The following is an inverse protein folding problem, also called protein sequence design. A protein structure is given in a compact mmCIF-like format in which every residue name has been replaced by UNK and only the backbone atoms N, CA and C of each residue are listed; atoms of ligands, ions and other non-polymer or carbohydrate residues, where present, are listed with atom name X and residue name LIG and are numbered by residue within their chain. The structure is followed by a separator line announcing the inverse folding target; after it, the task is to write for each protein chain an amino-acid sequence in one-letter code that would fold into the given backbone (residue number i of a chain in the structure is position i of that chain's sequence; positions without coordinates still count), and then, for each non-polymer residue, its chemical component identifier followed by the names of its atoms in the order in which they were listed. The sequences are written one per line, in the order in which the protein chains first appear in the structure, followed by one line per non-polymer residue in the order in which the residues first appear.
data_IF_586604573878
#
_entry.id   IF_586604573878
#
_cell.length_a   1.000
_cell.length_b   1.000
_cell.length_c   1.000
_cell.angle_alpha   90.00
_cell.angle_beta   90.00
_cell.angle_gamma   90.00
#
_symmetry.space_group_name_H-M   'P 1'
#
loop_
_entity.id
_entity.type
_entity.pdbx_description
1 polymer ?
#
# COMPACT_ATOMS: atom_id res chain seq x y z
N UNK A 1 -22.78 -15.92 -15.34
CA UNK A 1 -21.60 -15.34 -14.84
C UNK A 1 -21.11 -13.76 -15.59
N UNK A 2 -21.53 -12.81 -14.41
CA UNK A 2 -20.91 -11.52 -14.74
C UNK A 2 -19.11 -11.32 -15.24
N UNK A 3 -18.87 -10.30 -16.08
CA UNK A 3 -17.61 -10.39 -16.23
C UNK A 3 -17.09 -9.46 -14.98
N UNK A 4 -15.99 -10.12 -14.52
CA UNK A 4 -15.38 -9.54 -13.38
C UNK A 4 -14.09 -8.49 -13.48
N UNK A 5 -13.85 -8.23 -14.84
CA UNK A 5 -12.89 -7.52 -15.63
C UNK A 5 -13.15 -6.17 -16.79
N UNK A 6 -14.76 -5.78 -16.78
CA UNK A 6 -15.17 -5.30 -17.95
C UNK A 6 -14.22 -4.30 -18.55
N UNK A 7 -12.67 -3.85 -18.36
CA UNK A 7 -12.02 -2.99 -18.69
C UNK A 7 -10.87 -3.87 -18.97
N UNK A 8 -10.57 -5.09 -18.81
CA UNK A 8 -9.38 -5.72 -18.74
C UNK A 8 -9.42 -7.43 -19.51
N UNK A 9 -9.39 -7.59 -20.56
CA UNK A 9 -9.77 -9.04 -20.92
C UNK A 9 -8.91 -9.71 -20.27
N UNK A 10 -9.80 -11.06 -19.67
CA UNK A 10 -9.42 -11.89 -18.90
C UNK A 10 -10.33 -13.15 -18.94
N UNK A 11 -10.17 -13.80 -20.34
CA UNK A 11 -10.62 -14.93 -20.86
C UNK A 11 -11.73 -16.13 -19.40
N UNK A 12 -10.68 -16.31 -18.64
CA UNK A 12 -10.49 -17.67 -17.45
C UNK A 12 -11.81 -16.97 -16.21
N UNK A 13 -11.68 -15.92 -16.04
CA UNK A 13 -12.67 -14.94 -15.26
C UNK A 13 -12.06 -15.35 -14.23
N UNK A 14 -11.06 -15.59 -13.63
CA UNK A 14 -10.26 -15.88 -12.49
C UNK A 14 -10.75 -15.26 -11.14
N UNK A 15 -10.89 -15.39 -10.57
CA UNK A 15 -11.16 -14.74 -8.84
C UNK A 15 -10.54 -15.56 -8.25
N UNK A 16 -9.21 -15.69 -7.44
CA UNK A 16 -9.06 -16.41 -6.73
C UNK A 16 -8.86 -15.99 -5.38
N UNK A 17 -9.90 -14.64 -4.51
CA UNK A 17 -9.94 -14.55 -3.34
C UNK A 17 -11.95 -14.67 -3.67
N UNK A 18 -12.60 -14.20 -4.12
CA UNK A 18 -13.79 -14.75 -4.21
C UNK A 18 -14.54 -13.41 -4.17
N UNK A 19 -13.60 -12.09 -4.26
CA UNK A 19 -14.38 -10.65 -3.63
C UNK A 19 -15.70 -10.20 -4.94
N UNK A 20 -15.00 -10.67 -6.17
CA UNK A 20 -16.18 -10.30 -7.22
C UNK A 20 -15.24 -9.70 -8.13
N UNK A 21 -14.10 -9.34 -7.89
CA UNK A 21 -13.17 -9.12 -9.14
C UNK A 21 -12.17 -9.83 -9.60
N UNK A 22 -11.83 -9.72 -10.81
CA UNK A 22 -10.78 -10.79 -11.52
C UNK A 22 -9.22 -10.43 -11.13
N UNK A 23 -9.01 -11.55 -11.03
CA UNK A 23 -7.16 -11.44 -11.04
C UNK A 23 -6.76 -10.29 -12.04
N UNK A 24 -7.13 -10.28 -13.12
CA UNK A 24 -6.76 -9.64 -13.98
C UNK A 24 -6.78 -7.65 -13.44
N UNK A 25 -7.55 -7.56 -12.84
CA UNK A 25 -7.90 -6.52 -13.27
C UNK A 25 -7.69 -5.92 -11.46
N UNK A 26 -7.75 -7.14 -10.72
CA UNK A 26 -7.29 -6.90 -9.35
C UNK A 26 -6.11 -6.24 -9.04
N UNK A 27 -6.24 -4.81 -8.39
CA UNK A 27 -4.81 -4.65 -7.50
C UNK A 27 -4.17 -5.45 -6.91
N UNK A 28 -3.07 -5.50 -6.90
CA UNK A 28 -1.87 -6.32 -5.92
C UNK A 28 -2.40 -5.95 -4.19
N UNK A 29 -2.49 -6.49 -2.89
CA UNK A 29 -2.41 -6.20 -2.39
C UNK A 29 -1.82 -4.78 -1.69
N UNK A 30 -2.23 -3.70 -1.40
CA UNK A 30 -1.30 -2.68 -1.44
C UNK A 30 -0.50 -2.88 -0.32
N UNK A 31 0.55 -2.92 -0.52
CA UNK A 31 1.69 -3.25 0.58
C UNK A 31 1.98 -2.17 1.35
N UNK A 32 2.18 -2.87 2.37
CA UNK A 32 2.11 -1.97 3.63
C UNK A 32 3.17 -1.09 3.49
N UNK A 33 3.27 0.12 3.85
CA UNK A 33 4.13 1.48 3.42
C UNK A 33 3.81 2.58 1.99
N UNK A 34 2.83 1.71 1.11
CA UNK A 34 2.15 2.43 0.35
C UNK A 34 1.31 3.11 1.24
N UNK A 35 1.59 4.74 0.88
CA UNK A 35 0.41 5.60 1.61
C UNK A 35 -0.22 6.36 0.44
N UNK A 36 0.28 6.59 -0.75
CA UNK A 36 -0.71 7.45 -2.00
C UNK A 36 -1.10 6.08 -2.27
N UNK A 37 -0.92 4.74 -2.79
CA UNK A 37 -1.77 3.83 -3.19
C UNK A 37 -1.77 3.74 -4.61
N UNK A 38 -0.25 4.11 -4.73
CA UNK A 38 0.29 4.11 -6.67
C UNK A 38 0.72 2.81 -6.82
N UNK A 39 0.53 1.76 -5.73
CA UNK A 39 1.54 0.33 -6.01
C UNK A 39 3.06 0.01 -5.98
N UNK A 40 3.62 1.40 -6.03
CA UNK A 40 5.00 1.11 -4.92
C UNK A 40 4.79 1.90 -3.32
N UNK A 41 6.76 1.64 -3.13
CA UNK A 41 7.11 2.08 -2.12
C UNK A 41 8.36 2.78 -2.50
N UNK A 42 8.12 4.78 -2.49
CA UNK A 42 8.52 5.42 -2.86
C UNK A 42 9.20 6.92 -1.87
N UNK A 43 9.39 7.65 -2.01
CA UNK A 43 10.00 8.82 -1.53
C UNK A 43 8.57 9.69 -1.23
N UNK A 44 7.71 9.51 -1.87
CA UNK A 44 6.40 10.29 -1.33
C UNK A 44 5.64 9.93 -0.02
N UNK A 45 5.80 7.86 -0.15
CA UNK A 45 4.97 7.50 0.92
C UNK A 45 5.63 7.79 2.04
N UNK A 46 7.02 7.57 2.23
CA UNK A 46 8.07 7.79 3.47
C UNK A 46 7.81 9.41 3.55
N UNK A 47 7.58 10.74 2.79
CA UNK A 47 7.67 11.62 3.00
C UNK A 47 5.98 12.15 3.80
N UNK A 48 4.62 11.46 3.55
CA UNK A 48 3.34 11.22 3.88
C UNK A 48 3.60 10.88 5.34
N UNK A 49 4.39 9.75 5.66
CA UNK A 49 4.56 9.51 6.90
C UNK A 49 5.33 10.76 7.73
N UNK A 50 6.34 10.85 6.95
CA UNK A 50 7.46 12.09 8.25
C UNK A 50 6.43 13.46 8.48
N UNK A 51 5.35 13.48 7.64
CA UNK A 51 3.75 14.61 7.53
C UNK A 51 3.22 14.26 8.50
N UNK A 52 3.12 13.00 8.94
CA UNK A 52 1.79 12.85 10.02
C UNK A 52 2.45 12.16 11.21
N UNK A 53 3.56 12.71 11.49
CA UNK A 53 4.44 12.61 12.87
C UNK A 53 3.78 13.10 13.88
N UNK A 54 3.35 12.71 15.17
CA UNK A 54 2.78 13.38 16.25
C UNK A 54 1.37 13.27 16.09
N UNK A 55 0.85 12.69 15.73
CA UNK A 55 -0.46 11.94 15.21
C UNK A 55 -0.43 10.67 15.82
N UNK A 56 -1.80 10.65 16.44
CA UNK A 56 -2.27 9.12 16.19
C UNK A 56 -2.92 8.36 14.71
N UNK A 57 -2.25 7.16 14.46
CA UNK A 57 -2.82 6.68 13.69
C UNK A 57 -4.38 6.57 13.72
N UNK A 58 -5.25 6.51 12.48
CA UNK A 58 -6.72 6.15 12.36
C UNK A 58 -7.07 5.02 12.81
N UNK A 59 -6.20 3.89 12.60
CA UNK A 59 -6.55 2.81 12.97
C UNK A 59 -5.31 1.55 12.87
N UNK A 60 -5.43 -0.06 13.05
CA UNK A 60 -4.71 -0.87 12.81
C UNK A 60 -4.04 -0.96 11.94
N UNK A 61 -4.37 -0.40 10.53
CA UNK A 61 -4.28 -0.49 9.20
C UNK A 61 -4.36 0.50 8.84
N UNK A 62 -3.54 1.75 9.81
CA UNK A 62 -3.30 2.98 9.11
C UNK A 62 -1.63 2.84 8.11
N UNK A 63 -1.93 2.76 6.87
CA UNK A 63 -0.60 3.19 6.20
C UNK A 63 0.53 3.99 6.56
N UNK A 64 0.21 4.69 7.41
CA UNK A 64 1.51 5.88 7.64
C UNK A 64 1.74 4.69 9.35
N UNK A 65 1.30 4.19 9.94
CA UNK A 65 1.50 3.33 11.14
C UNK A 65 1.96 2.11 10.58
N UNK A 66 3.11 2.33 10.07
CA UNK A 66 3.85 1.25 9.47
C UNK A 66 4.85 -0.21 10.84
N UNK A 67 4.50 -0.03 11.94
CA UNK A 67 4.95 -0.33 12.85
C UNK A 67 3.59 -0.99 13.56
N UNK A 68 2.60 -0.32 13.91
CA UNK A 68 1.12 -0.69 14.39
C UNK A 68 1.72 -0.57 15.73
N UNK A 69 2.03 0.39 16.14
CA UNK A 69 2.40 1.47 17.58
C UNK A 69 1.17 1.90 17.87
N UNK A 70 -0.04 2.60 17.27
CA UNK A 70 -0.91 3.19 17.43
C UNK A 70 -0.58 4.93 17.15
N UNK A 71 0.63 5.03 16.75
CA UNK A 71 1.35 6.49 16.72
C UNK A 71 2.25 6.95 15.57
N UNK A 72 2.16 7.80 14.72
CA UNK A 72 2.58 8.33 13.79
C UNK A 72 4.27 9.03 14.15
N UNK A 73 5.09 8.07 13.69
CA UNK A 73 6.74 8.45 14.37
C UNK A 73 7.96 8.44 13.60
N UNK A 74 8.99 8.66 13.71
CA UNK A 74 10.14 8.45 12.55
C UNK A 74 10.21 6.39 12.96
N UNK A 75 10.07 5.99 13.12
CA UNK A 75 10.04 4.30 13.77
C UNK A 75 9.09 3.82 12.53
N UNK A 76 8.07 4.23 12.29
CA UNK A 76 7.11 4.29 10.61
C UNK A 76 8.28 4.54 9.81
N UNK A 77 8.67 5.39 9.70
CA UNK A 77 9.41 5.54 8.26
C UNK A 77 10.31 4.32 8.13
N UNK A 78 11.50 4.15 9.28
CA UNK A 78 12.51 3.08 8.81
C UNK A 78 11.87 1.68 8.64
N UNK A 79 10.53 1.59 9.18
CA UNK A 79 9.88 0.23 8.80
C UNK A 79 9.54 0.05 7.76
N UNK A 80 9.04 1.59 7.09
CA UNK A 80 9.25 1.34 5.26
C UNK A 80 10.53 1.66 4.43
N UNK A 81 11.63 2.23 4.82
CA UNK A 81 12.86 1.98 3.94
C UNK A 81 13.17 0.87 3.57
N UNK A 82 13.34 -0.35 3.90
CA UNK A 82 13.54 -1.64 3.40
C UNK A 82 12.65 -2.10 2.94
N UNK A 83 11.29 -1.73 2.37
CA UNK A 83 10.03 -2.46 1.81
C UNK A 83 10.46 -1.25 0.40
N UNK A 84 11.03 0.00 0.38
CA UNK A 84 11.28 0.66 -1.15
C UNK A 84 11.50 -0.65 -2.10
N UNK A 85 10.39 -0.21 -3.43
CA UNK A 85 10.34 -0.62 -4.88
C UNK A 85 10.60 0.33 -5.62
N UNK A 86 11.09 1.49 -5.21
CA UNK A 86 11.84 2.81 -6.11
C UNK A 86 13.50 2.67 -5.96
N UNK A 87 14.31 2.82 -6.85
CA UNK A 87 15.72 3.34 -6.53
C UNK A 87 15.26 4.69 -6.09
N UNK A 88 16.46 5.13 -4.68
CA UNK A 88 16.53 6.73 -4.17
C UNK A 88 14.81 6.86 -3.19
N UNK A 89 14.09 5.63 -2.62
CA UNK A 89 13.50 6.19 -2.23
C UNK A 89 13.35 6.64 -0.53
N UNK A 90 14.51 6.03 -0.27
CA UNK A 90 15.44 7.30 0.62
C UNK A 90 16.25 7.56 0.77
N UNK A 91 16.48 8.77 0.64
CA UNK A 91 18.09 9.36 0.86
C UNK A 91 18.66 8.57 1.27
N UNK A 92 19.46 7.35 1.09
CA UNK A 92 20.69 6.83 2.63
C UNK A 92 21.40 7.85 2.97
#
# INVERSE_FOLDING_TARGET
ACDNCPDVANADQADSDGDGIGDACEQAPIPRCDVDGDGDIDKIDLSTISRARNKPADGPDDPRDSDGSGTITPNDVKTCIPQCTRPNCATQ
#
